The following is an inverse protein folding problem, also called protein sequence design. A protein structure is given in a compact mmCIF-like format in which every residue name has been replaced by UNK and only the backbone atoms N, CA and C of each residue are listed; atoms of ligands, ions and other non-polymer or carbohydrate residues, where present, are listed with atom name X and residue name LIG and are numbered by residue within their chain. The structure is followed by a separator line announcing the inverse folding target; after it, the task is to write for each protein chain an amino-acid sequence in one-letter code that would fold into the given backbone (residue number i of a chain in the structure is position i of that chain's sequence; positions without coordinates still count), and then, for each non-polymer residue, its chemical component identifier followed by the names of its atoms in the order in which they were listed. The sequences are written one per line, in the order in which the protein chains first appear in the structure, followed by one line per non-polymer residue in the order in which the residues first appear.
data_IF_222408819199
#
_entry.id   IF_222408819199
#
_cell.length_a   1.000
_cell.length_b   1.000
_cell.length_c   1.000
_cell.angle_alpha   90.00
_cell.angle_beta   90.00
_cell.angle_gamma   90.00
#
_symmetry.space_group_name_H-M   'P 1'
#
loop_
_entity.id
_entity.type
_entity.pdbx_description
1 polymer ?
#
# COMPACT_ATOMS: atom_id res chain seq x y z
N UNK A 1 13.18 -17.05 22.55
CA UNK A 1 12.78 -16.55 21.12
C UNK A 1 11.82 -16.27 21.27
N UNK A 2 11.45 -14.80 21.45
CA UNK A 2 9.64 -14.37 21.88
C UNK A 2 9.46 -13.02 20.89
N UNK A 3 10.02 -12.84 20.17
CA UNK A 3 10.27 -11.49 19.58
C UNK A 3 9.19 -11.56 17.94
N UNK A 4 9.27 -12.31 17.27
CA UNK A 4 8.69 -12.26 15.51
C UNK A 4 7.33 -12.49 15.71
N UNK A 5 6.58 -12.83 16.44
CA UNK A 5 4.97 -14.01 16.39
C UNK A 5 4.53 -12.26 16.81
N UNK A 6 4.60 -11.43 18.07
CA UNK A 6 3.90 -10.48 18.29
C UNK A 6 4.31 -9.29 17.52
N UNK A 7 5.56 -9.55 16.77
CA UNK A 7 5.36 -7.87 16.21
C UNK A 7 4.86 -8.46 14.88
N UNK A 8 4.56 -9.52 14.20
CA UNK A 8 4.12 -9.68 13.18
C UNK A 8 2.72 -9.66 13.31
N UNK A 9 1.86 -9.67 14.50
CA UNK A 9 0.81 -9.28 14.55
C UNK A 9 0.94 -7.68 14.73
N UNK A 10 1.78 -7.35 15.30
CA UNK A 10 1.53 -5.88 15.34
C UNK A 10 1.61 -5.40 13.96
N UNK A 11 2.28 -5.66 13.25
CA UNK A 11 2.31 -5.09 11.74
C UNK A 11 1.38 -5.03 10.63
N UNK A 12 0.41 -6.42 11.25
CA UNK A 12 -0.64 -7.12 10.25
C UNK A 12 -1.53 -6.20 9.77
N UNK A 13 -1.70 -5.96 8.37
CA UNK A 13 -2.65 -5.18 7.81
C UNK A 13 -2.37 -3.13 8.07
N UNK A 14 -1.20 -2.80 8.55
CA UNK A 14 -0.77 -1.82 8.64
C UNK A 14 0.11 -1.39 7.25
N UNK A 15 0.40 -2.15 6.69
CA UNK A 15 0.87 -1.88 4.80
C UNK A 15 -0.40 -1.56 4.12
N UNK A 16 -1.83 -1.59 4.17
CA UNK A 16 -2.63 -2.02 4.11
C UNK A 16 -3.72 -0.56 4.40
N UNK A 17 -3.34 -0.53 5.46
CA UNK A 17 -3.59 1.34 6.07
C UNK A 17 -2.49 2.44 5.71
N UNK A 18 -1.18 1.81 5.66
CA UNK A 18 -0.52 3.32 4.83
C UNK A 18 -0.62 2.89 3.46
N UNK A 19 -1.29 2.17 2.76
CA UNK A 19 -1.44 2.30 1.31
C UNK A 19 -2.90 2.78 0.86
N UNK A 20 -3.78 2.78 1.91
CA UNK A 20 -4.71 3.80 1.83
C UNK A 20 -4.52 5.12 2.11
N UNK A 21 -3.70 5.73 2.89
CA UNK A 21 -3.53 7.13 3.65
C UNK A 21 -2.55 7.64 2.67
N UNK A 22 -1.54 7.09 2.04
CA UNK A 22 -0.67 7.34 0.57
C UNK A 22 -1.61 7.73 -0.24
N UNK A 23 -2.59 6.92 -0.72
CA UNK A 23 -3.61 7.51 -1.81
C UNK A 23 -4.68 8.57 -1.91
N UNK A 24 -5.02 8.97 -0.13
CA UNK A 24 -5.07 10.53 -0.12
C UNK A 24 -4.88 11.10 0.21
N UNK A 25 -3.35 11.31 0.43
CA UNK A 25 -2.25 12.19 0.46
C UNK A 25 -1.82 12.52 -0.97
N UNK A 26 -2.01 11.66 -1.59
CA UNK A 26 -1.25 11.91 -3.09
C UNK A 26 -2.21 12.29 -4.03
N UNK A 27 -3.06 11.58 -3.97
CA UNK A 27 -4.42 11.44 -4.97
C UNK A 27 -5.18 12.65 -4.84
N UNK A 28 -5.32 13.03 -3.40
CA UNK A 28 -6.36 14.33 -2.87
C UNK A 28 -6.01 15.22 -2.27
N UNK A 29 -4.49 15.28 -1.85
CA UNK A 29 -4.09 16.43 -1.25
C UNK A 29 -4.02 16.84 -0.20
N UNK A 30 -4.39 15.54 1.05
CA UNK A 30 -5.18 15.40 2.35
C UNK A 30 -3.55 15.50 3.07
N UNK A 31 -3.47 15.98 4.52
CA UNK A 31 -2.95 16.26 5.22
C UNK A 31 -2.66 14.22 5.53
N UNK A 32 -1.78 13.97 6.18
CA UNK A 32 -1.31 12.52 6.67
C UNK A 32 -3.02 12.30 7.82
N UNK A 33 -2.76 13.54 8.73
CA UNK A 33 -4.21 13.54 9.70
C UNK A 33 -5.32 13.29 8.98
N UNK A 34 -5.51 13.85 8.29
CA UNK A 34 -6.90 13.99 7.78
C UNK A 34 -7.21 12.77 6.82
N UNK A 35 -6.15 11.98 6.21
CA UNK A 35 -6.48 11.18 5.69
C UNK A 35 -6.44 9.83 6.37
N UNK A 36 -5.92 9.82 7.89
CA UNK A 36 -5.49 9.16 8.65
C UNK A 36 -7.52 9.18 9.27
N UNK A 37 -8.07 10.18 9.12
CA UNK A 37 -9.28 10.23 10.00
C UNK A 37 -10.32 10.03 9.39
N UNK A 38 -9.77 9.67 7.87
CA UNK A 38 -10.91 9.49 6.73
C UNK A 38 -10.90 8.08 6.48
N UNK A 39 -9.59 6.49 6.83
CA UNK A 39 -9.93 5.68 6.99
C UNK A 39 -10.55 4.95 8.10
N UNK A 40 -10.25 5.95 9.62
CA UNK A 40 -10.73 5.70 10.59
C UNK A 40 -12.51 5.58 10.50
N UNK A 41 -13.28 6.74 9.75
CA UNK A 41 -14.00 6.78 9.74
C UNK A 41 -15.13 5.50 8.74
N UNK A 42 -14.57 5.33 7.29
CA UNK A 42 -14.85 4.52 6.43
C UNK A 42 -14.26 2.85 7.42
N UNK A 43 -13.55 3.19 8.04
CA UNK A 43 -13.57 1.82 8.88
C UNK A 43 -12.96 0.46 7.74
N UNK A 44 -12.39 0.23 7.09
CA UNK A 44 -11.85 -0.90 5.99
C UNK A 44 -11.12 -1.55 6.63
N UNK A 45 -10.20 -1.15 7.92
CA UNK A 45 -9.55 -2.13 8.50
C UNK A 45 -10.11 -2.29 9.87
N UNK A 46 -11.16 -2.94 10.01
CA UNK A 46 -11.95 -3.03 11.60
C UNK A 46 -10.62 -3.57 12.84
N UNK A 47 -9.59 -4.20 12.06
CA UNK A 47 -8.41 -4.47 13.16
C UNK A 47 -7.46 -3.60 13.96
N UNK A 48 -7.17 -2.87 12.43
CA UNK A 48 -6.20 -1.46 13.62
C UNK A 48 -7.56 0.02 13.87
N UNK A 49 -8.74 -0.24 13.81
CA UNK A 49 -9.80 0.71 14.48
C UNK A 49 -9.38 1.46 15.35
N UNK A 50 -8.71 0.35 16.38
CA UNK A 50 -8.12 0.82 17.95
C UNK A 50 -7.13 1.60 17.76
N UNK A 51 -6.41 1.40 16.87
CA UNK A 51 -4.65 1.69 16.85
C UNK A 51 -5.02 3.33 15.93
N UNK A 52 -5.96 3.27 14.78
CA UNK A 52 -6.20 4.79 14.37
C UNK A 52 -6.57 5.46 15.36
N UNK A 53 -7.96 5.26 16.20
CA UNK A 53 -8.66 6.02 17.07
C UNK A 53 -7.46 6.34 18.28
N UNK A 54 -6.55 5.28 18.79
CA UNK A 54 -5.83 5.73 19.65
C UNK A 54 -4.68 6.71 19.26
N UNK A 55 -4.11 6.73 18.18
CA UNK A 55 -3.40 7.87 16.95
C UNK A 55 -4.07 8.99 17.01
N UNK A 56 -5.30 8.93 16.63
CA UNK A 56 -6.12 10.32 16.36
C UNK A 56 -6.09 11.03 17.98
N UNK A 57 -6.57 10.02 18.85
CA UNK A 57 -6.91 11.12 20.32
C UNK A 57 -5.38 11.51 20.70
N UNK A 58 -4.41 10.59 20.60
CA UNK A 58 -2.71 10.93 21.20
C UNK A 58 -1.94 10.78 20.05
N UNK A 59 -1.17 11.65 19.35
CA UNK A 59 -0.71 11.62 18.60
C UNK A 59 0.58 11.38 18.62
N UNK A 60 1.16 10.79 19.60
CA UNK A 60 2.50 10.56 19.85
C UNK A 60 2.66 9.04 20.42
N UNK A 61 1.55 8.59 20.57
CA UNK A 61 1.56 6.79 20.89
C UNK A 61 2.27 6.11 20.20
N UNK A 62 2.18 5.58 19.07
CA UNK A 62 2.57 4.61 18.24
C UNK A 62 3.36 5.12 17.12
N UNK A 63 3.44 6.51 16.64
CA UNK A 63 4.50 6.77 15.86
C UNK A 63 4.24 6.80 14.50
N UNK A 64 2.34 6.35 13.83
CA UNK A 64 2.66 6.30 12.49
C UNK A 64 2.87 7.30 11.75
N UNK A 65 2.39 8.66 11.63
CA UNK A 65 3.57 9.48 11.45
C UNK A 65 3.96 9.50 10.43
N UNK A 66 5.14 9.36 11.70
CA UNK A 66 6.94 8.87 11.20
C UNK A 66 7.01 7.65 10.70
N UNK A 67 6.44 6.79 10.69
CA UNK A 67 6.71 5.35 10.13
C UNK A 67 6.27 5.34 9.01
N UNK A 68 4.91 5.93 8.97
CA UNK A 68 4.50 6.17 7.22
C UNK A 68 4.97 6.89 6.62
N UNK A 69 6.03 8.56 6.95
CA UNK A 69 6.81 9.59 6.42
C UNK A 69 8.34 8.61 5.79
N UNK A 70 8.97 7.20 6.89
CA UNK A 70 9.89 6.40 6.88
C UNK A 70 9.83 5.52 5.12
N UNK A 71 8.61 5.18 5.48
CA UNK A 71 7.54 3.81 4.62
C UNK A 71 7.54 4.45 3.09
N UNK A 72 7.69 6.10 2.96
CA UNK A 72 7.03 6.58 1.87
C UNK A 72 8.01 7.36 1.49
N UNK A 73 9.27 7.78 1.82
CA UNK A 73 10.27 8.11 1.68
C UNK A 73 10.59 7.51 0.35
N UNK A 74 11.15 8.53 -0.55
CA UNK A 74 11.44 8.15 -2.01
C UNK A 74 10.26 7.45 -3.11
N UNK A 75 9.03 7.42 -2.48
CA UNK A 75 8.08 6.90 -3.43
C UNK A 75 7.23 8.40 -3.49
N UNK A 76 8.31 8.72 -5.30
CA UNK A 76 7.66 9.46 -5.90
C UNK A 76 5.82 9.36 -6.47
N UNK A 77 5.48 10.60 -6.51
CA UNK A 77 4.05 10.98 -7.43
C UNK A 77 3.78 9.89 -8.72
N UNK A 78 4.76 9.60 -9.40
CA UNK A 78 4.96 9.09 -10.27
C UNK A 78 4.99 7.69 -10.24
N UNK A 79 4.65 7.21 -9.27
CA UNK A 79 4.38 5.54 -9.11
C UNK A 79 3.27 4.84 -8.92
N UNK A 80 2.32 5.59 -10.46
CA UNK A 80 1.28 5.26 -11.42
C UNK A 80 1.66 3.70 -11.35
N UNK A 81 1.62 2.80 -10.36
CA UNK A 81 2.12 1.78 -10.16
C UNK A 81 0.92 0.66 -11.14
N UNK A 82 -0.66 0.84 -11.18
CA UNK A 82 -1.24 0.16 -12.23
C UNK A 82 -0.58 0.29 -13.40
N UNK A 83 0.07 1.44 -13.53
CA UNK A 83 0.13 1.64 -15.70
C UNK A 83 1.63 0.65 -15.73
N UNK A 84 2.39 1.00 -14.75
CA UNK A 84 4.10 0.11 -14.76
C UNK A 84 3.79 -0.69 -14.14
N UNK A 85 2.99 -1.58 -13.46
CA UNK A 85 3.03 -2.86 -13.59
C UNK A 85 2.31 -3.83 -14.96
N UNK A 86 1.22 -3.01 -14.88
CA UNK A 86 0.42 -3.31 -16.67
C UNK A 86 1.52 -3.23 -17.42
N UNK A 87 2.38 -2.39 -17.82
CA UNK A 87 3.62 -1.79 -18.82
C UNK A 87 5.01 -2.94 -18.61
N UNK A 88 5.21 -3.20 -17.39
CA UNK A 88 5.87 -4.47 -17.05
C UNK A 88 5.20 -5.74 -17.30
N UNK A 89 3.88 -6.39 -16.80
CA UNK A 89 3.29 -7.49 -17.09
C UNK A 89 3.31 -7.74 -18.69
N UNK A 90 2.64 -6.26 -19.27
CA UNK A 90 3.11 -6.44 -21.20
C UNK A 90 4.22 -6.95 -21.36
N UNK A 91 5.08 -6.26 -20.66
CA UNK A 91 6.61 -7.09 -21.33
C UNK A 91 7.06 -7.96 -21.35
N UNK A 92 6.88 -8.70 -19.83
CA UNK A 92 7.16 -10.07 -19.23
C UNK A 92 5.99 -10.75 -19.99
N UNK A 93 5.28 -10.67 -20.74
CA UNK A 93 3.92 -11.13 -21.30
C UNK A 93 5.04 -11.39 -22.95
N UNK A 94 5.55 -10.16 -23.46
CA UNK A 94 5.82 -10.27 -24.66
C UNK A 94 7.57 -11.27 -24.68
N UNK A 95 8.26 -10.94 -23.40
CA UNK A 95 9.41 -11.53 -23.34
C UNK A 95 9.12 -13.62 -23.30
N UNK A 96 8.13 -13.55 -22.41
CA UNK A 96 7.64 -14.92 -22.87
C UNK A 96 7.39 -15.70 -24.01
N UNK A 97 6.01 -14.80 -24.98
CA UNK A 97 6.04 -14.89 -26.62
C UNK A 97 7.28 -15.43 -26.89
N UNK A 98 8.08 -14.19 -26.90
CA UNK A 98 9.44 -14.43 -28.19
C UNK A 98 10.19 -15.78 -27.32
N UNK A 99 10.61 -16.24 -25.72
CA UNK A 99 11.15 -17.24 -25.58
C UNK A 99 10.60 -18.51 -25.72
N UNK A 100 9.29 -18.66 -26.66
CA UNK A 100 8.80 -19.78 -26.63
C UNK A 100 7.67 -20.47 -25.37
N UNK A 101 7.72 -19.81 -24.10
CA UNK A 101 6.87 -20.14 -22.70
C UNK A 101 5.34 -19.63 -22.98
N UNK A 102 4.99 -18.82 -23.89
CA UNK A 102 3.83 -19.13 -24.42
C UNK A 102 3.66 -18.96 -25.24
N UNK A 103 2.68 -20.33 -26.28
CA UNK A 103 2.21 -20.80 -27.03
C UNK A 103 1.78 -19.35 -27.51
N UNK A 104 2.39 -18.87 -29.50
CA UNK A 104 1.53 -18.24 -30.15
C UNK A 104 0.47 -18.56 -30.20
N UNK A 105 -1.03 -17.97 -29.86
CA UNK A 105 -2.72 -18.81 -29.43
C UNK A 105 -2.82 -18.93 -31.18
N UNK A 106 -3.26 -19.59 -31.79
CA UNK A 106 -3.11 -20.01 -33.08
C UNK A 106 -3.99 -18.93 -33.75
N UNK A 107 -3.58 -18.00 -34.16
CA UNK A 107 -4.34 -17.01 -34.24
C UNK A 107 -5.05 -17.53 -35.91
N UNK A 108 -6.09 -18.32 -36.00
CA UNK A 108 -6.50 -19.03 -37.20
C UNK A 108 -7.30 -17.97 -37.73
N UNK A 109 -6.91 -17.84 -39.26
CA UNK A 109 -6.76 -16.88 -40.46
C UNK A 109 -8.38 -16.48 -40.92
#
# INVERSE_FOLDING_TARGET
EYTTSRYLAFVKDLDSVFFEIWKLVNRQQMSFRDAMEHVYKENPFPLRKRDLEHELSHPVSLGLEEEFRRCTEGISEECDLPRRYVHYARKKLKIAEIIGLIPKSKITT
#
